data_IF_708118081742
#
_entry.id   IF_708118081742
#
_cell.length_a   1.000
_cell.length_b   1.000
_cell.length_c   1.000
_cell.angle_alpha   90.00
_cell.angle_beta   90.00
_cell.angle_gamma   90.00
#
_symmetry.space_group_name_H-M   'P 1'
#
loop_
_entity.id
_entity.type
_entity.pdbx_description
1 polymer ?
#
# COMPACT_ATOMS: atom_id res chain seq x y z
N UNK A 1 46.90 2.90 64.49
CA UNK A 1 45.45 3.48 63.55
C UNK A 1 46.10 3.90 62.38
N UNK A 2 45.65 3.37 61.30
CA UNK A 2 45.85 2.84 60.26
C UNK A 2 44.79 3.67 59.18
N UNK A 3 45.07 4.77 58.55
CA UNK A 3 44.91 6.04 57.71
C UNK A 3 44.59 5.25 56.35
N UNK A 4 43.24 5.27 55.70
CA UNK A 4 43.24 4.25 54.66
C UNK A 4 43.01 5.37 53.55
N UNK A 5 44.39 4.82 52.24
CA UNK A 5 44.28 5.76 51.07
C UNK A 5 43.26 5.40 50.44
N UNK A 6 42.34 6.43 49.73
CA UNK A 6 40.95 6.48 48.51
C UNK A 6 41.79 6.37 47.68
N UNK A 7 41.81 5.19 46.57
CA UNK A 7 42.10 5.01 45.19
C UNK A 7 41.14 5.88 44.25
N UNK A 8 41.13 7.10 44.05
CA UNK A 8 40.31 7.31 42.68
C UNK A 8 40.48 7.11 41.42
N UNK A 9 39.06 5.87 40.81
CA UNK A 9 39.04 5.07 39.85
C UNK A 9 38.92 6.34 38.57
N UNK A 10 39.08 6.70 37.51
CA UNK A 10 38.79 7.11 36.37
C UNK A 10 37.81 6.27 35.41
N UNK A 11 36.41 6.42 36.06
CA UNK A 11 35.82 5.33 35.15
C UNK A 11 35.63 6.34 33.84
N UNK A 12 36.14 6.10 33.10
CA UNK A 12 35.99 6.41 31.06
C UNK A 12 34.59 6.07 31.42
N UNK A 13 33.41 6.99 30.70
CA UNK A 13 32.73 6.54 30.50
C UNK A 13 32.62 6.13 28.55
N UNK A 14 32.85 4.89 28.15
CA UNK A 14 32.48 4.21 27.41
C UNK A 14 31.09 5.03 26.84
N UNK A 15 31.09 5.41 25.96
CA UNK A 15 29.61 5.61 25.23
C UNK A 15 29.23 4.40 24.80
N UNK A 16 27.83 4.26 25.12
CA UNK A 16 27.16 2.97 24.92
C UNK A 16 26.85 3.07 23.66
N UNK A 17 27.87 2.57 22.22
CA UNK A 17 27.69 2.40 20.95
C UNK A 17 26.48 1.09 21.17
N UNK A 18 25.06 1.37 21.51
CA UNK A 18 23.92 0.35 21.30
C UNK A 18 24.04 0.12 19.58
N UNK A 19 25.00 -0.25 18.79
CA UNK A 19 24.58 -1.48 18.02
C UNK A 19 23.72 -2.28 18.30
N UNK A 20 22.31 -1.56 17.74
CA UNK A 20 21.47 -2.83 18.17
C UNK A 20 20.92 -3.50 17.13
N UNK A 21 21.77 -4.57 17.51
CA UNK A 21 22.09 -6.42 16.40
C UNK A 21 20.56 -6.27 16.16
N UNK A 22 20.56 -6.51 14.87
CA UNK A 22 19.10 -7.03 14.68
C UNK A 22 18.97 -8.46 14.62
N UNK A 23 18.98 -8.89 16.15
CA UNK A 23 18.44 -10.47 16.52
C UNK A 23 17.16 -10.79 15.55
N UNK A 24 17.24 -12.03 15.20
CA UNK A 24 16.21 -12.22 14.20
C UNK A 24 15.03 -12.40 15.30
N UNK A 25 14.04 -11.64 15.08
CA UNK A 25 12.74 -12.49 15.72
C UNK A 25 11.81 -13.18 15.35
N UNK A 26 12.08 -14.49 15.73
CA UNK A 26 11.23 -15.39 15.07
C UNK A 26 9.29 -15.26 15.92
N UNK A 27 9.02 -13.94 15.66
CA UNK A 27 7.64 -14.13 16.05
C UNK A 27 6.96 -14.71 14.50
N UNK A 28 6.23 -15.42 14.78
CA UNK A 28 5.37 -16.31 13.89
C UNK A 28 3.98 -15.57 13.85
N UNK A 29 3.93 -14.80 14.51
CA UNK A 29 2.98 -13.40 15.01
C UNK A 29 2.87 -11.89 15.11
N UNK A 30 3.68 -11.64 14.38
CA UNK A 30 4.43 -10.47 14.61
C UNK A 30 3.83 -10.10 13.35
N UNK A 31 2.79 -8.85 13.14
CA UNK A 31 2.82 -8.30 12.01
C UNK A 31 3.99 -7.13 12.04
N UNK A 32 4.76 -7.04 10.81
CA UNK A 32 5.72 -6.27 10.39
C UNK A 32 4.81 -4.50 10.83
N UNK A 33 5.76 -3.91 11.49
CA UNK A 33 5.49 -2.52 11.80
C UNK A 33 5.62 -1.63 10.46
N UNK A 34 4.06 -1.28 9.89
CA UNK A 34 4.29 -0.58 8.15
C UNK A 34 4.12 0.47 8.69
N UNK A 35 5.27 1.26 8.39
CA UNK A 35 5.75 2.87 7.91
C UNK A 35 5.17 3.41 6.76
N UNK A 36 3.78 3.92 7.02
CA UNK A 36 2.66 4.31 5.88
C UNK A 36 3.44 5.49 4.79
N UNK A 37 4.33 5.03 3.43
CA UNK A 37 4.49 5.88 3.04
C UNK A 37 3.80 6.99 2.07
N UNK A 38 3.10 8.11 3.01
CA UNK A 38 1.76 8.40 2.67
C UNK A 38 2.17 10.11 2.31
N UNK A 39 1.72 10.24 0.89
CA UNK A 39 1.10 11.98 0.46
C UNK A 39 0.15 12.34 0.99
N UNK A 40 -0.30 13.75 1.57
CA UNK A 40 -1.39 13.70 1.64
C UNK A 40 -2.14 15.04 0.78
N UNK A 41 -3.27 14.76 0.64
CA UNK A 41 -3.90 15.48 -0.75
C UNK A 41 -5.09 15.92 -0.69
N UNK A 42 -5.23 16.96 -0.90
CA UNK A 42 -6.82 17.87 -0.82
C UNK A 42 -7.37 18.63 -2.18
N UNK A 43 -7.04 19.18 -3.34
CA UNK A 43 -7.26 19.56 -4.23
C UNK A 43 -6.72 19.01 -5.65
N UNK A 44 -7.42 17.98 -6.29
CA UNK A 44 -7.22 17.20 -7.36
C UNK A 44 -7.62 17.60 -8.54
N UNK A 45 -6.38 17.92 -9.21
CA UNK A 45 -6.79 18.70 -10.94
C UNK A 45 -6.25 17.73 -11.60
N UNK A 46 -7.08 17.75 -12.71
CA UNK A 46 -6.89 16.89 -14.06
C UNK A 46 -6.03 18.28 -14.86
N UNK A 47 -5.05 17.59 -15.60
CA UNK A 47 -4.47 18.65 -16.19
C UNK A 47 -3.34 17.59 -17.48
N UNK A 48 -3.44 18.72 -18.44
CA UNK A 48 -2.61 18.48 -19.65
C UNK A 48 -1.01 18.94 -19.73
N UNK A 49 -0.35 17.71 -19.85
CA UNK A 49 1.18 18.44 -19.40
C UNK A 49 1.53 18.70 -20.74
N UNK A 50 2.71 19.62 -20.64
CA UNK A 50 3.66 19.98 -22.21
C UNK A 50 3.56 18.90 -22.74
N UNK A 51 3.97 18.27 -22.79
CA UNK A 51 4.24 16.61 -23.37
C UNK A 51 3.09 16.15 -23.98
N UNK A 52 1.96 16.75 -23.94
CA UNK A 52 0.51 16.31 -23.86
C UNK A 52 -0.16 14.77 -23.58
N UNK A 53 0.63 14.43 -22.12
CA UNK A 53 0.37 13.41 -21.71
C UNK A 53 -0.94 14.21 -20.11
N UNK A 54 -1.73 13.35 -20.00
CA UNK A 54 -2.51 13.64 -18.50
C UNK A 54 -2.35 13.46 -17.36
N UNK A 55 -2.46 14.43 -16.33
CA UNK A 55 -1.73 13.88 -14.80
C UNK A 55 -2.73 14.19 -14.33
N UNK A 56 -2.81 13.64 -13.12
CA UNK A 56 -3.69 13.98 -11.18
C UNK A 56 -2.56 14.95 -10.72
N UNK A 57 -3.11 16.10 -10.51
CA UNK A 57 -2.00 17.12 -9.53
C UNK A 57 -2.63 17.26 -8.24
N UNK A 58 -1.85 17.48 -7.25
CA UNK A 58 -2.28 18.04 -6.09
C UNK A 58 -2.37 19.33 -5.83
N UNK A 59 -2.96 19.96 -4.48
CA UNK A 59 -2.46 21.63 -4.50
C UNK A 59 -1.17 21.67 -4.28
N UNK A 60 -1.09 23.37 -4.91
CA UNK A 60 0.56 23.56 -5.27
C UNK A 60 1.28 22.54 -6.36
N UNK A 61 0.42 22.34 -7.33
CA UNK A 61 0.66 21.58 -8.74
C UNK A 61 1.75 20.37 -8.71
N UNK A 62 1.34 19.56 -7.52
CA UNK A 62 2.53 18.47 -7.60
C UNK A 62 2.02 17.36 -8.27
N UNK A 63 2.72 16.92 -9.20
CA UNK A 63 2.37 15.67 -9.75
C UNK A 63 2.16 14.49 -8.70
N UNK A 64 0.87 13.88 -8.90
CA UNK A 64 0.36 12.06 -8.52
C UNK A 64 0.43 11.36 -9.63
N UNK A 65 -0.31 11.15 -10.56
CA UNK A 65 -0.23 10.21 -11.55
C UNK A 65 -0.70 10.35 -12.63
N UNK A 66 0.16 9.63 -13.90
CA UNK A 66 0.11 10.08 -15.13
C UNK A 66 -1.35 8.77 -15.93
N UNK A 67 -1.75 9.43 -17.24
CA UNK A 67 -2.79 8.63 -17.52
C UNK A 67 -2.34 8.94 -19.03
N UNK A 68 -2.69 7.78 -19.83
CA UNK A 68 -2.95 7.37 -21.08
C UNK A 68 -4.22 8.83 -21.71
N UNK A 69 -5.07 9.30 -21.28
CA UNK A 69 -6.26 9.98 -21.51
C UNK A 69 -6.94 10.54 -20.46
N UNK A 70 -7.65 11.68 -21.03
CA UNK A 70 -8.54 11.94 -19.84
C UNK A 70 -9.57 11.74 -19.12
N UNK A 71 -10.16 10.20 -20.09
CA UNK A 71 -11.43 9.73 -19.58
C UNK A 71 -10.96 8.52 -18.29
N UNK A 72 -9.54 7.83 -18.00
CA UNK A 72 -8.98 7.25 -16.86
C UNK A 72 -8.73 8.30 -15.92
N UNK A 73 -8.13 9.59 -15.99
CA UNK A 73 -7.50 10.73 -15.32
C UNK A 73 -8.80 10.96 -14.65
N UNK A 74 -9.78 11.72 -15.12
CA UNK A 74 -11.27 12.10 -14.79
C UNK A 74 -11.55 11.14 -13.55
N UNK A 75 -11.99 9.74 -14.25
CA UNK A 75 -12.75 8.47 -13.37
C UNK A 75 -11.81 8.46 -12.05
N UNK A 76 -10.31 9.05 -12.06
CA UNK A 76 -9.53 8.39 -11.39
C UNK A 76 -10.06 9.49 -9.83
N UNK A 77 -10.23 10.81 -10.23
CA UNK A 77 -10.29 11.75 -9.69
C UNK A 77 -11.71 11.84 -8.97
N UNK A 78 -12.83 11.25 -9.82
CA UNK A 78 -13.82 10.72 -9.18
C UNK A 78 -14.10 9.85 -8.20
N UNK A 79 -13.21 8.92 -8.21
CA UNK A 79 -13.27 7.38 -7.70
C UNK A 79 -12.65 7.94 -6.09
N UNK A 80 -11.26 8.94 -6.04
CA UNK A 80 -10.51 9.73 -5.16
C UNK A 80 -11.40 10.62 -4.28
N UNK A 81 -12.41 11.70 -5.15
CA UNK A 81 -13.65 12.40 -4.31
C UNK A 81 -14.60 11.79 -3.69
N UNK A 82 -14.87 10.48 -4.52
CA UNK A 82 -16.38 10.13 -4.03
C UNK A 82 -15.96 9.03 -2.56
N UNK A 83 -14.40 8.65 -2.68
CA UNK A 83 -14.05 7.94 -1.35
C UNK A 83 -13.72 9.17 -0.16
N UNK A 84 -13.84 10.24 -0.60
CA UNK A 84 -12.90 11.15 -0.17
C UNK A 84 -11.53 10.44 0.51
N UNK A 85 -11.03 10.52 -0.14
CA UNK A 85 -9.49 10.51 0.07
C UNK A 85 -8.71 11.33 0.41
N UNK A 86 -7.71 11.44 1.76
CA UNK A 86 -6.50 12.12 1.85
C UNK A 86 -5.59 11.64 2.07
N UNK A 87 -5.07 10.40 1.76
CA UNK A 87 -3.86 10.34 2.09
C UNK A 87 -3.50 9.12 0.76
N UNK A 88 -2.92 9.16 -0.39
CA UNK A 88 -2.16 8.13 -1.08
C UNK A 88 -1.02 7.36 -0.59
N UNK A 89 -0.92 6.36 -0.66
CA UNK A 89 0.26 6.04 0.69
C UNK A 89 0.93 4.57 -0.54
N UNK A 90 2.00 4.33 -0.06
CA UNK A 90 2.90 3.42 -0.51
C UNK A 90 3.39 2.14 -0.13
N UNK A 91 3.58 0.79 0.08
CA UNK A 91 3.81 -0.25 0.15
C UNK A 91 5.08 -0.76 -0.99
N UNK A 92 6.20 -0.92 -0.48
CA UNK A 92 7.29 -1.26 -1.73
C UNK A 92 8.38 -0.12 -1.58
N UNK A 93 9.53 -0.01 -2.08
CA UNK A 93 10.74 -0.05 -2.68
C UNK A 93 10.72 -0.07 -4.22
N UNK A 94 10.39 0.83 -5.02
CA UNK A 94 10.50 0.79 -6.69
C UNK A 94 10.07 1.82 -7.71
N UNK A 95 10.13 1.97 -8.39
CA UNK A 95 9.48 2.66 -9.34
C UNK A 95 8.76 2.97 -9.96
N UNK A 96 7.52 3.54 -10.76
CA UNK A 96 6.51 3.53 -11.63
C UNK A 96 6.84 3.61 -13.21
N UNK A 97 6.50 3.50 -14.06
CA UNK A 97 6.37 3.44 -15.11
C UNK A 97 5.38 4.05 -16.29
N UNK A 98 5.21 4.68 -16.85
CA UNK A 98 4.13 6.26 -17.30
C UNK A 98 3.35 5.91 -18.36
N UNK A 99 2.89 6.76 -18.28
CA UNK A 99 1.61 7.07 -19.38
C UNK A 99 2.56 7.15 -21.16
N UNK A 100 3.81 6.70 -21.00
CA UNK A 100 4.60 6.92 -22.52
C UNK A 100 5.25 5.49 -22.88
N UNK A 101 5.17 4.29 -22.00
CA UNK A 101 5.43 3.50 -22.18
C UNK A 101 6.92 2.45 -22.26
N UNK A 102 7.46 3.25 -21.08
CA UNK A 102 8.88 2.67 -20.50
C UNK A 102 8.60 1.11 -19.57
N UNK A 103 9.21 0.55 -18.98
CA UNK A 103 8.85 -0.62 -18.01
C UNK A 103 9.30 -0.16 -16.74
N UNK A 104 8.41 -0.22 -15.81
CA UNK A 104 9.27 -0.61 -14.24
C UNK A 104 8.66 -2.23 -14.05
N UNK A 105 9.22 -3.07 -14.90
CA UNK A 105 9.03 -4.51 -15.23
C UNK A 105 8.42 -4.81 -13.43
N UNK A 106 8.85 -4.28 -12.69
CA UNK A 106 8.06 -4.67 -11.09
C UNK A 106 7.74 -3.77 -10.62
N UNK A 107 6.66 -3.33 -10.46
CA UNK A 107 5.78 -2.40 -9.59
C UNK A 107 5.84 -3.01 -8.10
N UNK A 108 6.78 -3.13 -7.53
CA UNK A 108 7.16 -3.79 -6.21
C UNK A 108 6.44 -3.38 -4.97
N UNK A 109 5.16 -2.18 -5.68
CA UNK A 109 4.99 -1.07 -4.96
C UNK A 109 3.44 -1.20 -4.88
N UNK A 110 2.87 -1.95 -4.05
CA UNK A 110 1.34 -1.70 -3.47
C UNK A 110 1.18 -0.11 -3.33
N UNK A 111 0.11 0.42 -3.77
CA UNK A 111 -0.53 1.49 -3.64
C UNK A 111 -2.18 0.90 -3.09
N UNK A 112 -1.98 2.38 -2.23
CA UNK A 112 -3.37 2.14 -1.20
C UNK A 112 -3.75 3.91 -0.95
N UNK A 113 -5.06 4.14 -0.15
CA UNK A 113 -5.13 5.72 -0.11
C UNK A 113 -6.25 4.96 0.87
N UNK A 114 -6.25 6.40 1.91
CA UNK A 114 -7.03 5.97 2.95
C UNK A 114 -7.57 7.33 3.24
N UNK A 115 -8.51 7.19 3.60
CA UNK A 115 -9.44 8.56 4.49
C UNK A 115 -9.77 9.31 5.57
N UNK A 116 -8.32 8.26 6.46
CA UNK A 116 -8.15 9.18 7.34
C UNK A 116 -7.01 8.30 7.66
N UNK A 117 -6.06 8.54 8.43
CA UNK A 117 -4.34 7.98 9.27
C UNK A 117 -4.84 6.77 9.74
N UNK A 118 -5.73 6.51 9.83
CA UNK A 118 -6.39 4.87 10.22
C UNK A 118 -7.57 4.30 9.47
N UNK A 119 -8.28 4.85 8.56
CA UNK A 119 -8.80 4.16 7.76
C UNK A 119 -8.88 4.03 6.36
N UNK A 120 -8.57 2.85 5.56
CA UNK A 120 -9.17 2.61 4.68
C UNK A 120 -9.92 3.49 3.62
N UNK A 121 -9.96 3.56 2.19
CA UNK A 121 -11.74 4.28 1.77
C UNK A 121 -12.46 2.89 1.40
N UNK A 122 -13.57 3.49 1.17
CA UNK A 122 -14.67 2.37 1.23
C UNK A 122 -15.71 2.04 2.37
N UNK A 123 -14.85 2.38 3.27
CA UNK A 123 -15.55 1.46 4.50
C UNK A 123 -16.92 2.08 4.94
N UNK A 124 -17.82 3.29 4.62
CA UNK A 124 -19.03 3.24 4.65
C UNK A 124 -19.96 2.76 3.74
N UNK A 125 -19.44 2.34 2.70
CA UNK A 125 -19.96 1.52 1.39
C UNK A 125 -20.97 0.27 1.98
N UNK A 126 -22.47 0.68 1.49
CA UNK A 126 -22.66 -0.97 1.46
C UNK A 126 -22.88 -1.56 0.32
N UNK A 127 -23.51 -3.01 0.44
CA UNK A 127 -23.09 -3.61 -1.26
C UNK A 127 -22.25 -3.17 -2.17
N UNK A 128 -21.19 -2.84 -1.74
CA UNK A 128 -20.60 -2.14 -3.41
C UNK A 128 -20.11 -3.43 -4.40
N UNK A 129 -20.62 -4.55 -4.36
CA UNK A 129 -19.69 -5.52 -4.98
C UNK A 129 -21.06 -5.63 -6.36
N UNK A 130 -22.05 -4.69 -6.06
CA UNK A 130 -22.92 -4.06 -7.51
C UNK A 130 -22.70 -3.25 -8.01
N UNK A 131 -21.55 -2.46 -7.67
CA UNK A 131 -21.36 -0.83 -8.64
C UNK A 131 -21.03 -1.12 -9.62
N UNK A 132 -21.99 -1.17 -10.65
CA UNK A 132 -21.70 -1.32 -12.08
C UNK A 132 -20.61 -0.28 -12.61
N UNK A 133 -20.24 0.68 -11.68
CA UNK A 133 -19.96 1.72 -12.45
C UNK A 133 -17.84 1.43 -11.82
N UNK A 134 -17.76 0.72 -11.37
CA UNK A 134 -16.33 0.42 -11.09
C UNK A 134 -16.02 -1.07 -11.27
N UNK A 135 -14.34 -1.51 -11.94
CA UNK A 135 -13.85 -2.60 -11.94
C UNK A 135 -13.36 -3.31 -10.46
N UNK A 136 -14.07 -3.55 -9.91
CA UNK A 136 -13.25 -4.45 -8.99
C UNK A 136 -13.17 -5.88 -8.90
N UNK A 137 -12.28 -6.02 -8.36
CA UNK A 137 -12.24 -7.85 -7.81
C UNK A 137 -12.23 -8.31 -6.42
N UNK A 138 -13.21 -8.83 -5.60
CA UNK A 138 -13.45 -8.83 -4.30
C UNK A 138 -11.96 -9.99 -3.90
N UNK A 139 -11.71 -10.46 -2.74
CA UNK A 139 -10.92 -10.89 -1.92
C UNK A 139 -10.91 -11.31 -0.66
N UNK A 140 -10.65 -12.26 0.26
CA UNK A 140 -10.99 -12.47 1.55
C UNK A 140 -9.51 -12.53 2.04
N UNK A 141 -8.92 -10.97 2.56
CA UNK A 141 -7.84 -10.75 3.40
C UNK A 141 -7.42 -11.99 4.84
N UNK A 142 -8.19 -12.65 5.07
CA UNK A 142 -7.59 -13.33 5.84
C UNK A 142 -7.07 -14.77 5.03
N UNK A 143 -7.41 -14.83 3.88
CA UNK A 143 -6.91 -15.92 3.44
C UNK A 143 -5.59 -15.86 2.59
N UNK A 144 -5.58 -14.43 2.07
CA UNK A 144 -4.07 -13.57 1.65
C UNK A 144 -3.07 -14.18 2.55
N UNK A 145 -1.98 -14.68 1.43
CA UNK A 145 -0.30 -15.14 1.82
C UNK A 145 0.37 -14.89 0.88
N UNK A 146 1.47 -14.14 1.37
CA UNK A 146 2.82 -13.90 0.82
C UNK A 146 3.15 -15.55 0.49
N UNK A 147 3.57 -15.43 -0.80
CA UNK A 147 3.77 -16.87 -1.61
C UNK A 147 5.39 -16.76 -2.73
N UNK A 148 6.06 -17.41 -2.02
CA UNK A 148 7.49 -17.51 -3.43
C UNK A 148 6.93 -18.53 -4.07
N UNK A 149 7.27 -18.36 -5.82
CA UNK A 149 6.67 -19.49 -7.05
C UNK A 149 8.10 -19.65 -6.83
N UNK A 150 8.05 -20.96 -7.84
CA UNK A 150 8.95 -21.69 -9.03
C UNK A 150 10.60 -20.79 -9.02
N UNK A 151 9.78 -19.66 -9.81
CA UNK A 151 10.94 -18.89 -10.24
C UNK A 151 11.48 -17.98 -9.44
N UNK A 152 11.43 -17.80 -8.29
CA UNK A 152 11.53 -17.47 -7.00
C UNK A 152 11.04 -15.84 -6.62
N UNK A 153 9.90 -15.69 -7.73
CA UNK A 153 9.08 -14.02 -7.83
C UNK A 153 7.69 -14.42 -6.44
N UNK A 154 7.88 -13.14 -5.53
CA UNK A 154 6.58 -13.17 -4.27
C UNK A 154 5.81 -12.61 -4.60
N UNK A 155 4.67 -13.07 -4.43
CA UNK A 155 3.43 -12.89 -5.06
C UNK A 155 2.32 -13.00 -3.44
N UNK A 156 1.46 -11.93 -3.34
CA UNK A 156 0.21 -12.37 -2.19
C UNK A 156 -0.77 -13.00 -3.50
N UNK A 157 -1.20 -14.44 -2.77
CA UNK A 157 -2.57 -15.08 -3.32
C UNK A 157 -3.30 -15.28 -2.37
N UNK A 158 -4.29 -15.65 -3.11
CA UNK A 158 -5.66 -16.30 -1.74
C UNK A 158 -5.53 -17.37 -1.77
N UNK A 159 -5.24 -18.48 -3.32
CA UNK A 159 -5.18 -19.68 -3.90
C UNK A 159 -4.22 -20.37 -4.76
N UNK A 160 -3.62 -21.26 -4.86
CA UNK A 160 -2.78 -22.17 -5.49
C UNK A 160 -3.62 -21.42 -6.89
N UNK A 161 -1.94 -21.20 -7.71
CA UNK A 161 -2.20 -20.71 -9.36
C UNK A 161 -2.83 -19.19 -9.88
N UNK A 162 -3.74 -18.56 -8.40
CA UNK A 162 -3.86 -17.37 -8.57
C UNK A 162 -3.54 -16.28 -7.63
N UNK A 163 -2.49 -15.20 -8.44
CA UNK A 163 -1.58 -14.56 -7.97
C UNK A 163 -2.32 -12.99 -8.29
N UNK A 164 -2.27 -12.10 -7.42
CA UNK A 164 -3.27 -10.72 -7.57
C UNK A 164 -1.64 -10.09 -6.94
N UNK A 165 -0.98 -9.80 -6.21
CA UNK A 165 -0.03 -8.75 -6.10
C UNK A 165 1.25 -9.69 -6.30
N UNK A 166 1.92 -8.50 -7.30
CA UNK A 166 3.50 -9.41 -7.36
C UNK A 166 4.42 -8.34 -7.32
N UNK A 167 5.37 -8.63 -6.31
CA UNK A 167 6.68 -8.11 -5.69
C UNK A 167 7.82 -8.41 -6.46
N UNK A 168 8.16 -9.55 -7.23
CA UNK A 168 9.60 -9.52 -7.70
C UNK A 168 10.50 -10.17 -7.03
N UNK A 169 11.70 -10.07 -6.29
CA UNK A 169 12.62 -11.22 -5.72
C UNK A 169 12.03 -10.13 -4.05
N UNK A 170 11.51 -9.50 -3.63
CA UNK A 170 10.89 -8.68 -2.51
C UNK A 170 10.20 -9.24 -1.66
N UNK A 171 10.48 -10.15 -0.74
CA UNK A 171 9.60 -10.89 0.26
C UNK A 171 9.37 -10.16 1.28
N UNK A 172 10.00 -9.09 1.57
CA UNK A 172 10.09 -8.37 2.77
C UNK A 172 8.89 -7.37 2.22
N UNK A 173 8.91 -6.49 1.19
CA UNK A 173 7.73 -5.85 0.49
C UNK A 173 6.31 -6.56 0.08
N UNK A 174 6.51 -7.82 -0.03
CA UNK A 174 5.26 -8.62 -0.23
C UNK A 174 4.50 -8.97 1.77
N UNK A 175 5.42 -9.23 2.95
CA UNK A 175 5.12 -9.09 3.59
C UNK A 175 4.57 -7.77 3.97
N UNK A 176 5.13 -6.98 4.12
CA UNK A 176 4.68 -5.70 4.71
C UNK A 176 3.39 -5.59 3.66
N UNK A 177 3.03 -5.62 2.44
CA UNK A 177 1.60 -5.47 1.68
C UNK A 177 0.59 -6.62 2.01
N UNK A 178 0.89 -7.59 2.38
CA UNK A 178 0.32 -8.33 3.65
C UNK A 178 -0.44 -8.03 4.67
N UNK A 179 0.29 -7.13 5.19
CA UNK A 179 0.43 -6.49 6.72
C UNK A 179 -0.25 -5.04 6.29
N UNK A 180 -0.55 -4.32 5.40
CA UNK A 180 -1.44 -3.50 5.14
C UNK A 180 -2.67 -3.31 4.63
N UNK A 181 -2.72 -4.54 3.84
CA UNK A 181 -3.81 -5.21 3.24
C UNK A 181 -5.29 -5.81 4.82
N UNK A 182 -4.08 -6.42 5.66
CA UNK A 182 -4.74 -6.95 7.22
C UNK A 182 -4.85 -5.77 7.72
N UNK A 183 -4.22 -4.62 8.17
CA UNK A 183 -4.69 -3.82 8.87
C UNK A 183 -5.47 -2.83 8.63
N UNK A 184 -5.87 -2.11 7.66
CA UNK A 184 -6.79 -1.64 6.97
C UNK A 184 -8.28 -2.42 6.20
N UNK A 185 -8.49 -3.56 6.57
CA UNK A 185 -9.05 -4.97 6.17
C UNK A 185 -9.62 -4.52 4.56
N UNK A 186 -8.65 -3.95 3.63
CA UNK A 186 -9.10 -4.27 2.39
C UNK A 186 -9.40 -5.61 1.62
N UNK A 187 -10.20 -5.90 1.11
CA UNK A 187 -10.85 -6.94 0.56
C UNK A 187 -11.86 -6.98 -1.32
N UNK A 188 -11.53 -5.22 -1.66
CA UNK A 188 -11.64 -5.46 -2.89
C UNK A 188 -10.20 -4.67 -3.98
N UNK A 189 -9.55 -5.28 -4.65
CA UNK A 189 -8.32 -4.45 -5.56
C UNK A 189 -9.66 -3.65 -6.95
N UNK A 190 -9.21 -2.26 -7.22
CA UNK A 190 -10.00 -2.05 -8.22
C UNK A 190 -8.96 -1.16 -9.24
N UNK A 191 -9.51 -1.16 -10.07
CA UNK A 191 -8.59 -0.41 -11.36
C UNK A 191 -9.67 0.29 -12.28
N UNK A 192 -9.07 1.34 -12.99
CA UNK A 192 -9.02 2.16 -13.60
C UNK A 192 -8.46 1.91 -15.16
N UNK A 193 -9.12 1.40 -16.16
CA UNK A 193 -8.65 0.86 -17.53
C UNK A 193 -8.57 -0.75 -17.37
N UNK A 194 -8.08 -1.34 -18.20
CA UNK A 194 -8.05 -2.74 -18.20
C UNK A 194 -7.01 -3.09 -19.18
N UNK A 195 -6.61 -4.36 -19.03
CA UNK A 195 -5.07 -4.58 -19.14
C UNK A 195 -3.84 -4.68 -18.81
N UNK A 196 -3.96 -3.62 -18.93
CA UNK A 196 -2.58 -2.19 -18.02
C UNK A 196 -3.81 -1.47 -17.41
N UNK A 197 -4.39 -1.35 -16.32
CA UNK A 197 -5.03 -0.37 -15.69
C UNK A 197 -4.08 0.85 -15.40
N UNK A 198 -3.99 1.83 -15.70
CA UNK A 198 -3.27 3.37 -15.46
C UNK A 198 -3.51 3.73 -14.04
N UNK A 199 -4.34 3.43 -13.22
CA UNK A 199 -4.39 3.25 -11.77
C UNK A 199 -5.25 2.21 -11.41
N UNK A 200 -4.40 1.87 -9.91
CA UNK A 200 -5.45 0.94 -9.15
C UNK A 200 -5.13 1.51 -7.57
N UNK A 201 -6.56 1.18 -6.89
CA UNK A 201 -6.47 1.15 -5.74
C UNK A 201 -7.20 0.12 -4.60
N UNK A 202 -7.05 0.06 -3.41
CA UNK A 202 -7.73 -0.99 -2.63
C UNK A 202 -8.49 -0.01 -1.51
N UNK A 203 -10.09 -1.07 -1.82
CA UNK A 203 -11.06 -0.60 -0.86
C UNK A 203 -11.42 -1.38 0.14
N UNK A 204 -12.24 -1.19 1.03
CA UNK A 204 -13.32 -1.72 2.12
C UNK A 204 -14.21 -2.35 2.18
N UNK A 205 -15.22 -2.93 1.38
CA UNK A 205 -16.61 -3.33 1.54
C UNK A 205 -17.00 -4.07 3.24
N UNK A 206 -18.30 -3.47 3.73
CA UNK A 206 -18.42 -4.00 4.79
C UNK A 206 -19.83 -4.70 4.97
N UNK A 207 -19.31 -6.28 4.52
CA UNK A 207 -20.68 -7.14 4.49
C UNK A 207 -21.46 -7.12 5.73
N UNK A 208 -22.44 -6.86 5.47
CA UNK A 208 -23.52 -6.88 6.85
C UNK A 208 -23.26 -8.32 7.15
N UNK A 209 -23.49 -8.22 8.86
CA UNK A 209 -24.00 -9.47 9.25
C UNK A 209 -25.23 -10.04 8.68
N UNK A 210 -26.38 -9.15 7.90
CA UNK A 210 -27.70 -9.74 7.97
C UNK A 210 -27.73 -10.44 6.48
N UNK A 211 -26.67 -10.54 5.36
CA UNK A 211 -26.44 -11.30 4.31
C UNK A 211 -26.40 -12.73 4.64
N UNK A 212 -26.00 -12.98 6.15
CA UNK A 212 -25.21 -14.32 7.11
C UNK A 212 -26.38 -15.41 7.17
N UNK A 213 -27.85 -14.88 7.52
CA UNK A 213 -29.15 -15.49 7.78
C UNK A 213 -29.75 -16.16 6.87
N UNK A 214 -29.50 -16.14 5.65
CA UNK A 214 -30.12 -16.67 4.65
C UNK A 214 -29.50 -17.31 3.64
N UNK A 215 -28.58 -18.69 4.01
CA UNK A 215 -28.68 -19.66 2.98
C UNK A 215 -28.26 -20.76 4.30
#
# INVERSE_FOLDING_TARGET
MIAKKFIYILIFSLGASNFLSCSKTTYKKASPIVEDNCVSISNIMVVKNMDSIWELRNEEEEHLFYFPNFEEADKTKIVLEHYQTKFICKCGEGYYTNSIGEENTNALIMQYQLSTDSSGIGNKEINSYNNSSEDCLPFNPEKLVARRSLDGNWYLIEKPGHSMFGFGKNEEECVKALSVIKKYGFNQSCFVGRANPSFSYLKRYREDIDTLIIF
#
